data_IF_304736208157
#
_entry.id   IF_304736208157
#
_cell.length_a   1.000
_cell.length_b   1.000
_cell.length_c   1.000
_cell.angle_alpha   90.00
_cell.angle_beta   90.00
_cell.angle_gamma   90.00
#
_symmetry.space_group_name_H-M   'P 1'
#
loop_
_entity.id
_entity.type
_entity.pdbx_description
1 polymer ?
#
# COMPACT_ATOMS: atom_id res chain seq x y z
N UNK A 1 10.71 -20.54 18.88
CA UNK A 1 10.11 -20.96 17.58
C UNK A 1 8.54 -20.74 17.92
N UNK A 2 7.60 -20.26 17.23
CA UNK A 2 6.76 -20.00 17.45
C UNK A 2 6.13 -20.38 15.98
N UNK A 3 5.41 -21.65 15.91
CA UNK A 3 4.92 -21.92 14.28
C UNK A 3 3.71 -20.88 13.60
N UNK A 4 4.01 -20.60 12.40
CA UNK A 4 2.81 -19.80 11.48
C UNK A 4 2.61 -20.93 11.15
N UNK A 5 1.34 -21.28 11.36
CA UNK A 5 -0.02 -21.84 10.48
C UNK A 5 -0.23 -21.03 9.55
N UNK A 6 0.10 -21.62 8.19
CA UNK A 6 -0.72 -20.81 6.95
C UNK A 6 -1.52 -21.45 6.82
N UNK A 7 -2.84 -20.83 6.79
CA UNK A 7 -3.52 -21.44 5.88
C UNK A 7 -3.63 -21.05 4.32
N UNK A 8 -3.53 -22.22 3.71
CA UNK A 8 -3.74 -21.73 1.94
C UNK A 8 -5.44 -21.69 1.95
N UNK A 9 -5.57 -20.31 1.61
CA UNK A 9 -6.40 -19.82 0.86
C UNK A 9 -6.88 -19.68 -0.59
N UNK A 10 -7.52 -20.84 -1.31
CA UNK A 10 -7.52 -20.66 -2.65
C UNK A 10 -7.64 -19.12 -3.24
N UNK A 11 -7.03 -19.05 -4.13
CA UNK A 11 -6.81 -17.94 -5.22
C UNK A 11 -7.83 -18.17 -6.02
N UNK A 12 -9.49 -17.57 -6.34
CA UNK A 12 -10.24 -16.89 -7.33
C UNK A 12 -9.73 -15.83 -7.88
N UNK A 13 -9.21 -15.54 -9.30
CA UNK A 13 -8.94 -14.91 -9.83
C UNK A 13 -9.84 -13.64 -10.23
N UNK A 14 -9.84 -12.60 -9.59
CA UNK A 14 -10.81 -11.02 -9.59
C UNK A 14 -10.29 -10.65 -9.04
N UNK A 15 -10.01 -9.27 -10.07
CA UNK A 15 -9.16 -7.85 -9.52
C UNK A 15 -9.95 -6.96 -9.08
N UNK A 16 -10.38 -7.74 -7.50
CA UNK A 16 -10.77 -6.69 -6.66
C UNK A 16 -9.83 -5.97 -5.47
N UNK A 17 -9.67 -4.73 -4.67
CA UNK A 17 -9.02 -4.91 -3.62
C UNK A 17 -9.17 -5.67 -2.69
N UNK A 18 -8.20 -6.75 -2.55
CA UNK A 18 -7.92 -7.41 -1.46
C UNK A 18 -7.95 -6.86 0.02
N UNK A 19 -9.20 -6.53 0.75
CA UNK A 19 -8.88 -5.58 2.15
C UNK A 19 -7.74 -6.76 3.15
N UNK A 20 -6.82 -6.46 2.83
CA UNK A 20 -5.84 -6.95 3.46
C UNK A 20 -5.89 -6.51 4.95
N UNK A 21 -7.05 -7.25 5.80
CA UNK A 21 -7.11 -7.35 7.55
C UNK A 21 -6.06 -8.07 8.35
N UNK A 22 -4.66 -7.43 8.52
CA UNK A 22 -4.37 -8.36 9.41
C UNK A 22 -4.27 -8.36 10.90
N UNK A 23 -3.90 -9.29 11.00
CA UNK A 23 -4.42 -9.43 12.67
C UNK A 23 -3.33 -9.33 13.59
N UNK A 24 -3.12 -8.23 13.82
CA UNK A 24 -1.48 -7.72 14.43
C UNK A 24 -1.33 -8.46 15.53
N UNK A 25 -0.45 -9.32 16.04
CA UNK A 25 0.23 -9.95 17.08
C UNK A 25 1.14 -9.09 17.93
N UNK A 26 0.31 -7.95 18.47
CA UNK A 26 0.86 -6.77 19.22
C UNK A 26 1.62 -7.46 20.66
N UNK A 27 2.71 -8.27 20.08
CA UNK A 27 3.66 -8.77 21.24
C UNK A 27 4.53 -7.83 21.76
N UNK A 28 4.79 -7.99 23.19
CA UNK A 28 6.19 -7.78 23.39
C UNK A 28 7.36 -7.66 22.48
N UNK A 29 7.48 -8.82 22.43
CA UNK A 29 8.45 -9.08 21.25
C UNK A 29 8.58 -8.32 20.15
N UNK A 30 7.35 -8.03 19.28
CA UNK A 30 7.28 -7.64 18.24
C UNK A 30 7.67 -5.98 18.37
N UNK A 31 7.71 -5.48 19.38
CA UNK A 31 7.66 -4.17 19.83
C UNK A 31 9.52 -3.71 19.56
N UNK A 32 10.19 -4.97 20.39
CA UNK A 32 11.89 -5.00 20.78
C UNK A 32 12.53 -5.04 19.46
N UNK A 33 11.65 -6.27 18.37
CA UNK A 33 12.47 -6.25 17.71
C UNK A 33 12.11 -5.13 16.46
N UNK A 34 11.19 -4.16 16.61
CA UNK A 34 10.89 -3.17 15.33
C UNK A 34 11.59 -2.21 16.29
N UNK A 35 12.29 -1.91 17.59
CA UNK A 35 13.23 -1.28 18.29
C UNK A 35 14.57 -1.18 17.27
N UNK A 36 15.01 -2.98 17.35
CA UNK A 36 16.36 -3.11 16.91
C UNK A 36 16.35 -2.58 15.65
N UNK A 37 15.64 -3.09 14.55
CA UNK A 37 15.65 -3.06 13.19
C UNK A 37 15.37 -1.31 12.72
N UNK A 38 15.05 -1.13 13.52
CA UNK A 38 14.97 0.91 13.69
C UNK A 38 16.20 1.62 14.28
N UNK A 39 16.89 0.84 14.93
CA UNK A 39 18.37 1.04 15.41
C UNK A 39 19.14 1.04 14.36
N UNK A 40 19.04 -0.26 13.65
CA UNK A 40 20.17 -0.31 12.62
C UNK A 40 19.76 -0.05 11.17
N UNK A 41 18.66 0.42 11.04
CA UNK A 41 18.58 1.01 9.94
C UNK A 41 18.82 2.26 9.97
N UNK A 42 19.08 2.67 10.76
CA UNK A 42 19.61 4.68 11.25
C UNK A 42 20.94 4.23 11.07
N UNK A 43 21.55 3.40 11.37
CA UNK A 43 23.11 3.59 12.10
C UNK A 43 23.21 2.84 10.31
N UNK A 44 22.75 2.24 9.30
CA UNK A 44 23.13 2.43 8.23
C UNK A 44 22.50 3.23 6.82
N UNK A 45 21.57 4.19 7.10
CA UNK A 45 21.00 5.11 6.17
C UNK A 45 20.40 6.20 6.71
N UNK A 46 20.70 7.57 6.26
CA UNK A 46 20.46 8.90 7.18
C UNK A 46 19.09 8.98 6.11
N UNK A 47 18.07 9.19 6.72
CA UNK A 47 16.71 9.45 5.88
C UNK A 47 16.87 10.75 5.93
N UNK A 48 17.43 12.14 6.75
CA UNK A 48 17.18 13.25 6.16
C UNK A 48 18.00 13.50 4.51
N UNK A 49 18.71 12.15 3.96
CA UNK A 49 19.10 12.80 2.45
C UNK A 49 17.97 12.48 1.23
N UNK A 50 17.65 13.67 0.56
CA UNK A 50 16.52 13.88 -0.60
C UNK A 50 16.74 12.71 -1.21
N UNK A 51 15.98 11.40 -1.60
CA UNK A 51 15.79 10.40 -2.40
C UNK A 51 14.87 11.12 -3.88
N UNK A 52 15.69 11.49 -4.56
CA UNK A 52 15.61 11.88 -5.53
C UNK A 52 14.48 11.51 -6.67
N UNK A 53 14.30 10.06 -6.94
CA UNK A 53 13.52 9.67 -6.93
C UNK A 53 11.95 9.12 -6.50
N UNK A 54 11.63 9.42 -5.01
CA UNK A 54 11.02 9.80 -4.63
C UNK A 54 10.40 11.59 -4.37
N UNK A 55 10.54 11.68 -5.61
CA UNK A 55 10.27 13.34 -5.71
C UNK A 55 9.93 13.93 -6.53
N UNK A 56 8.92 15.25 -6.13
CA UNK A 56 7.60 15.85 -7.25
C UNK A 56 6.78 14.66 -7.65
N UNK A 57 6.85 14.37 -8.80
CA UNK A 57 5.36 13.21 -9.41
C UNK A 57 5.77 11.71 -9.06
N UNK A 58 6.56 11.63 -8.24
CA UNK A 58 6.85 10.57 -8.18
C UNK A 58 7.08 10.41 -6.71
N UNK A 59 6.56 10.73 -5.93
CA UNK A 59 6.23 10.64 -4.38
C UNK A 59 5.14 10.11 -3.97
N UNK A 60 5.06 9.45 -3.33
CA UNK A 60 3.93 8.74 -2.59
C UNK A 60 2.97 9.27 -1.97
N UNK A 61 1.85 8.80 -2.62
CA UNK A 61 0.44 9.59 -2.42
C UNK A 61 0.06 9.10 -0.89
N UNK A 62 -0.07 10.05 -0.08
CA UNK A 62 0.30 9.78 1.86
C UNK A 62 -1.37 8.85 2.51
N UNK A 63 -2.18 9.37 1.33
CA UNK A 63 -3.35 8.79 1.41
C UNK A 63 -4.23 8.06 0.70
N UNK A 64 -4.76 6.67 0.28
CA UNK A 64 -5.60 6.35 -0.53
C UNK A 64 -6.73 6.91 -1.01
N UNK A 65 -6.67 7.58 -2.40
CA UNK A 65 -7.61 7.90 -3.12
C UNK A 65 -9.42 7.50 -2.64
N UNK A 66 -10.10 7.84 -2.45
CA UNK A 66 -11.26 7.17 -2.26
C UNK A 66 -11.61 7.09 -3.42
N UNK A 67 -12.91 5.87 -3.55
CA UNK A 67 -13.62 6.29 -4.96
C UNK A 67 -14.64 7.37 -5.21
N UNK A 68 -14.29 7.81 -6.50
CA UNK A 68 -14.51 9.67 -6.54
C UNK A 68 -15.59 9.01 -7.99
N UNK A 69 -16.97 9.54 -7.83
CA UNK A 69 -18.11 9.66 -8.82
C UNK A 69 -17.74 11.00 -9.85
N UNK A 70 -17.94 10.84 -10.73
CA UNK A 70 -18.41 11.97 -11.64
C UNK A 70 -17.43 13.00 -11.98
N UNK A 71 -16.44 12.58 -12.22
CA UNK A 71 -15.04 13.58 -12.11
C UNK A 71 -15.07 14.67 -13.17
N UNK A 72 -15.14 16.02 -13.07
CA UNK A 72 -15.50 16.89 -14.36
C UNK A 72 -14.49 16.41 -15.24
N UNK A 73 -15.65 16.56 -16.71
CA UNK A 73 -15.07 16.08 -18.06
C UNK A 73 -15.07 17.77 -18.57
N UNK A 74 -13.79 18.29 -18.79
CA UNK A 74 -13.47 19.67 -19.79
C UNK A 74 -13.58 19.10 -21.54
N UNK A 75 -14.08 19.52 -22.32
CA UNK A 75 -14.88 19.15 -23.09
C UNK A 75 -15.81 17.87 -24.10
N UNK A 76 -15.70 17.18 -24.57
CA UNK A 76 -16.48 15.90 -25.16
C UNK A 76 -15.45 14.27 -25.34
N UNK A 77 -16.10 13.59 -23.77
CA UNK A 77 -15.80 12.64 -23.51
C UNK A 77 -16.67 11.46 -24.63
N UNK A 78 -15.51 10.90 -25.79
CA UNK A 78 -16.53 9.86 -26.85
C UNK A 78 -17.32 8.65 -26.11
N UNK A 79 -18.46 8.37 -26.26
CA UNK A 79 -19.22 7.13 -25.98
C UNK A 79 -19.03 6.30 -26.10
N UNK A 80 -17.74 5.72 -27.04
CA UNK A 80 -17.46 4.72 -27.03
C UNK A 80 -16.37 4.16 -26.31
N UNK A 81 -16.01 4.82 -25.12
CA UNK A 81 -15.42 4.87 -24.14
C UNK A 81 -16.08 4.71 -22.81
N UNK A 82 -17.00 4.99 -22.51
CA UNK A 82 -17.92 4.32 -21.68
C UNK A 82 -18.23 3.07 -21.43
N UNK A 83 -18.59 2.57 -22.33
CA UNK A 83 -18.69 1.43 -22.58
C UNK A 83 -17.78 0.53 -21.96
N UNK A 84 -16.76 0.45 -21.81
CA UNK A 84 -15.61 -0.54 -21.12
C UNK A 84 -15.74 -0.95 -19.70
N UNK A 85 -16.99 0.08 -18.61
CA UNK A 85 -17.04 -0.20 -17.55
C UNK A 85 -18.09 0.17 -16.64
N UNK A 86 -19.27 -1.18 -16.90
CA UNK A 86 -20.69 -0.74 -16.80
C UNK A 86 -21.00 -1.87 -16.02
#
# INVERSE_FOLDING_TARGET
>A
MAAVGVEEKKHENGGGIVVVNPTPNKGVTSKVVDWVEKLIVKFMYDPSQPLHYLSGNFAPVPNETPPTKDLPVIGYLPVCLMEMGA
#
